data_IF_315703306092
#
_entry.id   IF_315703306092
#
_cell.length_a   1.000
_cell.length_b   1.000
_cell.length_c   1.000
_cell.angle_alpha   90.00
_cell.angle_beta   90.00
_cell.angle_gamma   90.00
#
_symmetry.space_group_name_H-M   'P 1'
#
loop_
_entity.id
_entity.type
_entity.pdbx_description
1 polymer ?
#
# COMPACT_ATOMS: atom_id res chain seq x y z
N UNK A 1 -19.94 8.60 2.17
CA UNK A 1 -19.07 9.54 2.04
C UNK A 1 -18.16 8.09 1.68
N UNK A 2 -17.38 8.41 0.69
CA UNK A 2 -16.33 7.08 0.32
C UNK A 2 -15.51 7.43 0.96
N UNK A 3 -14.50 6.69 2.08
CA UNK A 3 -13.36 6.70 2.69
C UNK A 3 -12.28 5.67 1.40
N UNK A 4 -11.32 6.49 1.04
CA UNK A 4 -10.39 5.69 0.16
C UNK A 4 -8.99 5.90 0.95
N UNK A 5 -8.84 4.45 0.93
CA UNK A 5 -7.39 4.16 1.64
C UNK A 5 -6.35 3.96 0.45
N UNK A 6 -5.12 4.25 0.53
CA UNK A 6 -4.13 4.43 -0.08
C UNK A 6 -3.13 3.67 0.18
N UNK A 7 -3.17 2.69 -0.20
CA UNK A 7 -1.08 1.91 0.33
C UNK A 7 0.09 2.20 -0.98
N UNK A 8 0.91 2.54 -0.39
CA UNK A 8 2.25 3.33 -1.13
C UNK A 8 3.13 2.85 -0.66
N UNK A 9 3.51 1.86 -1.70
CA UNK A 9 4.75 0.65 -1.51
C UNK A 9 6.14 1.97 -1.47
N UNK A 10 7.35 1.53 -0.88
CA UNK A 10 8.73 1.82 -1.27
C UNK A 10 9.58 1.04 -2.21
N UNK A 11 8.72 1.17 -3.17
CA UNK A 11 9.15 1.11 -4.54
C UNK A 11 9.16 1.80 -5.72
N UNK A 12 9.84 1.92 -6.46
CA UNK A 12 9.29 3.02 -7.65
C UNK A 12 9.23 2.29 -9.10
N UNK A 13 7.38 3.13 -9.59
CA UNK A 13 7.15 1.67 -11.11
C UNK A 13 8.53 1.94 -12.32
N UNK A 14 9.11 0.77 -12.23
CA UNK A 14 9.88 0.93 -13.55
C UNK A 14 9.34 1.08 -14.78
N UNK A 15 9.81 2.74 -15.46
CA UNK A 15 9.24 3.27 -16.65
C UNK A 15 9.14 2.42 -17.91
N UNK A 16 8.54 1.33 -17.90
CA UNK A 16 8.26 0.62 -19.11
C UNK A 16 7.18 -0.45 -19.15
N UNK A 17 6.42 -0.79 -17.56
CA UNK A 17 4.95 -1.19 -17.73
C UNK A 17 3.92 -0.90 -17.19
N UNK A 18 3.21 -0.20 -18.19
CA UNK A 18 1.84 -0.39 -18.04
C UNK A 18 1.24 -1.32 -17.14
N UNK A 19 0.68 -1.19 -16.13
CA UNK A 19 -0.54 -2.10 -16.04
C UNK A 19 -0.85 -3.50 -16.49
N UNK A 20 -0.02 -4.47 -15.77
CA UNK A 20 -0.09 -6.07 -15.66
C UNK A 20 1.70 -6.11 -15.66
N UNK A 21 1.88 -6.26 -13.97
CA UNK A 21 2.86 -7.29 -13.50
C UNK A 21 2.98 -8.20 -12.10
N UNK A 22 1.51 -7.88 -11.48
CA UNK A 22 1.29 -8.26 -10.68
C UNK A 22 1.49 -9.97 -10.48
N UNK A 23 1.53 -10.41 -11.69
CA UNK A 23 2.03 -12.20 -11.95
C UNK A 23 3.41 -12.37 -12.70
N UNK A 24 3.85 -11.25 -13.02
CA UNK A 24 5.39 -11.68 -13.39
C UNK A 24 6.64 -11.18 -13.28
N UNK A 25 6.81 -10.35 -12.26
CA UNK A 25 7.77 -9.85 -11.62
C UNK A 25 8.41 -10.71 -10.54
N UNK A 26 8.15 -12.12 -10.37
CA UNK A 26 9.15 -12.66 -10.21
C UNK A 26 10.41 -12.12 -10.89
N UNK A 27 10.95 -10.88 -10.01
CA UNK A 27 12.73 -10.32 -10.71
C UNK A 27 13.06 -10.02 -9.64
N UNK A 28 14.32 -10.37 -8.67
CA UNK A 28 14.76 -10.08 -7.69
C UNK A 28 14.18 -9.75 -6.75
N UNK A 29 14.31 -10.66 -5.44
CA UNK A 29 13.86 -10.21 -4.31
C UNK A 29 15.09 -9.71 -3.45
N UNK A 30 16.00 -9.08 -4.05
CA UNK A 30 17.38 -8.49 -3.94
C UNK A 30 17.57 -6.80 -3.54
N UNK A 31 16.74 -5.80 -3.90
CA UNK A 31 16.74 -4.45 -3.91
C UNK A 31 15.71 -3.81 -3.73
N UNK A 32 14.39 -4.53 -2.74
CA UNK A 32 13.82 -3.48 -2.08
C UNK A 32 13.42 -4.68 -0.86
N UNK A 33 13.27 -4.32 0.43
CA UNK A 33 12.75 -4.97 1.06
C UNK A 33 11.34 -3.97 1.89
N UNK A 34 10.50 -4.19 0.93
CA UNK A 34 9.33 -3.44 1.22
C UNK A 34 8.41 -4.16 1.91
N UNK A 35 8.46 -3.95 3.76
CA UNK A 35 7.39 -5.08 4.39
C UNK A 35 5.83 -4.71 3.96
N UNK A 36 5.44 -3.70 3.55
CA UNK A 36 4.12 -3.97 3.35
C UNK A 36 3.89 -4.89 1.99
N UNK A 37 4.77 -5.73 1.05
CA UNK A 37 4.42 -6.19 0.07
C UNK A 37 4.76 -7.57 1.05
N UNK A 38 5.34 -8.25 1.93
CA UNK A 38 5.75 -9.31 2.80
C UNK A 38 4.64 -9.31 3.57
N UNK A 39 4.18 -8.32 4.03
CA UNK A 39 3.09 -8.30 4.83
C UNK A 39 1.93 -9.03 3.77
N UNK A 40 1.61 -8.29 2.73
CA UNK A 40 0.24 -8.49 2.08
C UNK A 40 0.51 -9.75 0.98
N UNK A 41 1.96 -10.42 0.61
CA UNK A 41 2.00 -11.43 -0.08
C UNK A 41 2.95 -12.19 0.32
N UNK A 42 2.55 -13.57 0.44
CA UNK A 42 3.50 -14.45 0.80
C UNK A 42 4.80 -15.02 -0.52
N UNK A 43 5.21 -16.38 -0.39
CA UNK A 43 6.41 -16.85 -1.25
C UNK A 43 6.02 -16.57 -2.69
N UNK A 44 4.95 -16.75 -3.38
CA UNK A 44 3.62 -16.61 -4.80
C UNK A 44 2.45 -16.16 -4.83
N UNK A 45 1.58 -15.85 -3.58
CA UNK A 45 0.45 -15.51 -3.43
C UNK A 45 -0.16 -14.47 -2.82
N UNK A 46 -0.91 -13.67 -2.60
CA UNK A 46 -1.78 -12.47 -2.07
C UNK A 46 -2.05 -13.60 -0.80
N UNK A 47 -1.67 -13.12 0.53
CA UNK A 47 -2.49 -13.77 1.83
C UNK A 47 -3.28 -13.58 1.55
N UNK A 48 -4.56 -15.02 2.24
CA UNK A 48 -5.53 -15.17 2.32
C UNK A 48 -6.59 -13.98 3.23
N UNK A 49 -5.38 -14.11 4.12
CA UNK A 49 -6.39 -13.22 5.47
C UNK A 49 -6.31 -11.43 4.63
N UNK A 50 -5.59 -11.46 3.83
CA UNK A 50 -4.87 -10.15 3.32
C UNK A 50 -6.22 -9.63 2.03
N UNK A 51 -6.89 -10.36 1.95
CA UNK A 51 -7.63 -10.78 0.89
C UNK A 51 -9.04 -10.71 0.74
N UNK A 52 -8.97 -11.49 1.76
CA UNK A 52 -10.94 -11.05 2.68
C UNK A 52 -10.62 -9.84 3.61
N UNK A 53 -10.10 -9.13 3.81
CA UNK A 53 -9.51 -8.04 4.79
C UNK A 53 -10.09 -7.03 3.74
N UNK A 54 -9.60 -7.26 2.41
CA UNK A 54 -10.01 -5.96 1.88
C UNK A 54 -11.47 -6.10 0.64
N UNK A 55 -11.90 -7.12 0.47
CA UNK A 55 -13.01 -7.96 0.29
C UNK A 55 -13.96 -7.25 1.28
N UNK A 56 -13.81 -7.47 2.48
CA UNK A 56 -14.41 -6.65 3.25
C UNK A 56 -14.85 -5.30 3.45
N UNK A 57 -13.32 -5.00 3.52
CA UNK A 57 -13.51 -2.63 3.03
C UNK A 57 -14.39 -2.98 2.06
N UNK A 58 -14.32 -2.95 0.80
CA UNK A 58 -15.13 -2.73 0.06
C UNK A 58 -16.02 -2.98 -0.31
N UNK A 59 -16.46 -3.70 0.52
CA UNK A 59 -17.92 -4.47 0.75
C UNK A 59 -19.03 -3.32 1.69
N UNK A 60 -18.00 -2.40 2.50
CA UNK A 60 -18.20 -1.55 3.46
C UNK A 60 -18.06 0.08 3.02
N UNK A 61 -17.48 -0.13 1.53
CA UNK A 61 -18.16 1.07 0.84
C UNK A 61 -16.37 1.76 0.92
N UNK A 62 -15.70 1.41 1.08
CA UNK A 62 -14.02 1.38 0.92
C UNK A 62 -13.38 1.35 0.06
N UNK A 63 -12.84 2.73 -0.61
CA UNK A 63 -12.07 2.69 -1.97
C UNK A 63 -10.36 2.37 -1.64
N UNK A 64 -9.97 1.15 -2.30
CA UNK A 64 -8.50 1.00 -2.30
C UNK A 64 -7.67 0.94 -3.14
N UNK A 65 -6.77 2.11 -3.14
CA UNK A 65 -5.68 2.14 -4.27
C UNK A 65 -4.76 1.54 -3.44
N UNK A 66 -3.11 1.31 -4.79
CA UNK A 66 -2.17 0.79 -4.41
C UNK A 66 -1.32 1.76 -5.60
N UNK A 67 -0.47 2.13 -4.52
CA UNK A 67 0.70 3.29 -5.51
C UNK A 67 2.28 2.98 -5.10
N UNK A 68 3.16 2.96 -6.17
CA UNK A 68 4.75 3.15 -5.70
C UNK A 68 4.78 4.31 -5.54
N UNK A 69 5.90 4.71 -4.60
CA UNK A 69 5.99 6.00 -4.05
C UNK A 69 6.45 7.31 -5.52
N UNK A 70 6.67 6.74 -6.42
CA UNK A 70 6.91 7.52 -7.76
C UNK A 70 5.87 7.98 -7.91
N UNK A 71 4.89 7.08 -8.34
CA UNK A 71 3.46 6.96 -9.00
C UNK A 71 2.45 8.04 -7.53
N UNK A 72 2.87 7.83 -6.38
CA UNK A 72 1.65 8.33 -5.91
C UNK A 72 2.70 10.38 -5.36
N UNK A 73 4.05 10.32 -5.66
CA UNK A 73 4.97 11.78 -5.67
C UNK A 73 4.23 12.22 -7.36
N UNK A 74 3.81 11.61 -8.24
CA UNK A 74 3.41 11.83 -9.24
C UNK A 74 2.31 13.13 -9.11
N UNK A 75 1.57 11.83 -8.68
CA UNK A 75 0.18 11.96 -8.74
C UNK A 75 -0.38 13.13 -8.12
N UNK A 76 0.21 13.24 -6.52
CA UNK A 76 -0.03 14.36 -5.69
C UNK A 76 1.06 15.20 -5.17
N UNK A 77 2.06 15.39 -5.66
CA UNK A 77 2.62 16.40 -6.05
C UNK A 77 2.03 17.76 -5.77
N UNK A 78 0.99 18.33 -6.28
CA UNK A 78 0.59 19.20 -6.23
C UNK A 78 -0.39 19.44 -4.84
N UNK A 79 -0.81 18.40 -4.22
CA UNK A 79 -1.73 18.89 -2.94
C UNK A 79 -1.20 18.38 -1.79
N UNK A 80 -0.31 18.06 -1.68
CA UNK A 80 0.68 17.44 -0.07
C UNK A 80 2.54 17.92 -0.32
N UNK A 81 2.80 19.09 0.24
CA UNK A 81 4.26 19.28 0.34
C UNK A 81 5.20 18.57 1.41
N UNK A 82 3.89 17.82 1.93
CA UNK A 82 4.53 16.80 3.09
C UNK A 82 5.67 15.58 2.36
N UNK A 83 6.41 15.79 3.11
CA UNK A 83 7.85 13.94 2.80
C UNK A 83 7.38 13.42 3.66
N UNK A 84 6.72 12.54 3.43
CA UNK A 84 6.50 10.91 3.65
C UNK A 84 7.42 10.13 3.72
N UNK A 85 7.44 9.11 4.23
CA UNK A 85 8.76 8.14 4.42
C UNK A 85 7.61 6.87 3.84
N UNK A 86 8.56 5.92 3.20
CA UNK A 86 7.76 4.60 2.74
C UNK A 86 8.05 3.49 3.10
N UNK A 87 7.21 2.47 3.25
CA UNK A 87 6.01 2.43 2.45
C UNK A 87 5.46 3.10 3.96
N UNK A 88 3.83 3.19 3.52
CA UNK A 88 2.97 4.02 4.35
C UNK A 88 1.39 3.46 3.89
N UNK A 89 0.65 3.94 4.58
CA UNK A 89 -0.97 3.71 4.61
C UNK A 89 -1.35 5.21 4.67
N UNK A 90 -2.31 5.73 3.99
CA UNK A 90 -2.73 6.79 3.91
C UNK A 90 -4.54 6.76 3.89
N UNK A 91 -5.40 7.54 4.51
CA UNK A 91 -6.91 7.86 3.93
C UNK A 91 -7.10 9.19 2.96
N UNK A 92 -7.65 9.28 2.01
CA UNK A 92 -8.05 10.29 1.71
C UNK A 92 -9.27 10.24 2.03
N UNK A 93 -9.28 11.84 2.33
CA UNK A 93 -10.93 12.54 2.74
C UNK A 93 -11.18 13.11 2.19
N UNK A 94 -12.11 14.39 2.17
CA UNK A 94 -12.26 15.18 1.10
C UNK A 94 -11.82 16.23 1.06
N UNK A 95 -10.83 16.46 1.85
CA UNK A 95 -10.38 17.88 2.09
C UNK A 95 -8.35 17.25 2.15
N UNK A 96 -8.46 16.49 3.01
CA UNK A 96 -6.66 15.79 3.32
C UNK A 96 -6.43 14.39 2.90
N UNK A 97 -4.84 13.95 3.22
CA UNK A 97 -4.48 13.15 3.59
C UNK A 97 -3.88 12.37 4.91
N UNK A 98 -5.19 12.03 5.65
CA UNK A 98 -4.75 11.22 6.87
C UNK A 98 -3.24 10.19 7.07
N UNK A 99 -2.56 10.12 7.83
CA UNK A 99 -2.02 9.21 8.19
C UNK A 99 -2.37 7.70 8.96
N UNK A 100 -2.27 6.86 8.09
CA UNK A 100 -3.11 5.78 8.59
C UNK A 100 -2.08 4.22 9.81
N UNK A 101 -1.18 4.41 8.89
CA UNK A 101 -0.39 3.50 9.27
C UNK A 101 1.28 3.76 9.21
N UNK A 102 1.76 5.13 9.90
CA UNK A 102 3.55 5.39 9.57
C UNK A 102 4.40 3.94 9.00
N UNK A 103 5.44 4.33 8.38
CA UNK A 103 6.40 3.31 7.77
C UNK A 103 7.19 2.80 9.32
N UNK A 104 7.13 3.06 10.24
CA UNK A 104 7.89 2.77 11.74
C UNK A 104 6.81 1.41 12.49
N UNK A 105 5.80 1.74 11.83
CA UNK A 105 4.29 0.91 12.42
C UNK A 105 4.48 -0.11 11.58
N UNK A 106 4.81 -0.12 9.71
CA UNK A 106 4.66 -1.12 8.90
C UNK A 106 5.91 -2.13 8.62
N UNK A 107 6.89 -1.22 9.42
CA UNK A 107 8.17 -2.29 9.65
C UNK A 107 8.51 -2.69 11.07
N UNK A 108 7.55 -2.35 11.48
CA UNK A 108 7.33 -3.30 13.15
C UNK A 108 6.28 -4.31 13.11
N UNK A 109 5.53 -4.75 12.07
CA UNK A 109 4.74 -5.64 12.10
C UNK A 109 5.44 -7.20 11.86
N UNK A 110 5.36 -8.22 12.46
CA UNK A 110 5.70 -9.31 12.05
C UNK A 110 4.33 -10.15 11.04
N UNK A 111 3.43 -9.84 11.35
CA UNK A 111 2.13 -10.28 10.61
C UNK A 111 1.13 -9.58 9.84
N UNK A 112 0.57 -9.77 8.72
CA UNK A 112 -0.46 -9.46 8.39
C UNK A 112 -1.75 -9.14 9.25
N UNK A 113 -1.87 -9.66 10.36
CA UNK A 113 -2.43 -9.68 11.29
C UNK A 113 -2.64 -8.53 12.26
N UNK A 114 -1.58 -7.76 12.07
CA UNK A 114 -1.68 -6.39 12.74
C UNK A 114 -1.68 -4.94 11.91
N UNK A 115 -1.35 -5.36 10.58
CA UNK A 115 -1.60 -4.43 10.07
C UNK A 115 -3.06 -4.57 9.72
N UNK A 116 -4.13 -5.59 9.65
CA UNK A 116 -5.16 -5.77 9.60
C UNK A 116 -5.87 -5.21 10.89
N UNK A 117 -5.55 -5.02 11.89
CA UNK A 117 -6.15 -4.71 13.22
C UNK A 117 -5.93 -3.29 13.64
N UNK A 118 -4.41 -2.70 12.53
CA UNK A 118 -4.30 -1.38 12.02
C UNK A 118 -5.23 -0.13 11.64
N UNK A 119 -6.05 -1.14 10.66
CA UNK A 119 -6.90 -0.48 9.93
C UNK A 119 -8.50 -0.48 9.86
N UNK A 120 -8.70 -1.48 11.44
CA UNK A 120 -9.85 -1.70 11.47
C UNK A 120 -10.24 -1.78 12.82
#
# INVERSE_FOLDING_TARGET
MLKKILFIYNANSDTGSKMLDFAHKIVSPTTYNCNLCSLTHGNFTEKKQWKTFRERLLAEGYELEFFHKDEFQESYKSKFGHAFTYPIILEETDYDLEVLVTTEQLNAFEGVEELIASLG
#
